data_IF_221391928945
#
_entry.id   IF_221391928945
#
_cell.length_a   1.000
_cell.length_b   1.000
_cell.length_c   1.000
_cell.angle_alpha   90.00
_cell.angle_beta   90.00
_cell.angle_gamma   90.00
#
_symmetry.space_group_name_H-M   'P 1'
#
loop_
_entity.id
_entity.type
_entity.pdbx_description
1 polymer ?
#
# COMPACT_ATOMS: atom_id res chain seq x y z
N UNK A 1 39.16 33.17 -48.76
CA UNK A 1 37.76 33.05 -49.14
C UNK A 1 37.14 31.21 -48.87
N UNK A 2 37.67 31.25 -47.36
CA UNK A 2 37.48 29.97 -47.05
C UNK A 2 36.97 29.21 -45.51
N UNK A 3 36.37 30.88 -44.94
CA UNK A 3 36.14 30.88 -43.77
C UNK A 3 35.37 31.45 -43.44
N UNK A 4 34.50 31.36 -44.82
CA UNK A 4 32.48 32.36 -44.73
C UNK A 4 31.91 31.41 -45.04
N UNK A 5 32.01 30.50 -45.14
CA UNK A 5 31.24 28.82 -45.93
C UNK A 5 31.04 27.80 -44.19
N UNK A 6 31.62 28.12 -43.07
CA UNK A 6 31.65 26.90 -41.99
C UNK A 6 30.11 27.92 -40.85
N UNK A 7 30.09 29.24 -41.20
CA UNK A 7 28.79 29.58 -40.22
C UNK A 7 27.32 29.51 -40.23
N UNK A 8 27.12 28.44 -41.43
CA UNK A 8 25.48 28.58 -41.91
C UNK A 8 24.62 26.93 -41.58
N UNK A 9 26.11 26.34 -40.85
CA UNK A 9 25.38 24.65 -41.19
C UNK A 9 25.35 24.68 -39.14
N UNK A 10 25.95 25.89 -38.26
CA UNK A 10 25.31 26.01 -36.72
C UNK A 10 24.62 26.29 -36.41
N UNK A 11 23.45 26.53 -37.22
CA UNK A 11 22.12 26.94 -37.22
C UNK A 11 20.97 25.89 -37.17
N UNK A 12 20.90 24.75 -37.96
CA UNK A 12 19.76 23.34 -38.37
C UNK A 12 19.84 22.34 -37.26
N UNK A 13 20.98 22.62 -36.33
CA UNK A 13 20.94 21.28 -35.52
C UNK A 13 20.74 21.32 -33.86
N UNK A 14 20.10 22.85 -33.58
CA UNK A 14 19.40 23.72 -32.29
C UNK A 14 17.68 22.62 -32.11
N UNK A 15 17.06 22.34 -32.96
CA UNK A 15 15.68 22.25 -33.10
C UNK A 15 15.31 20.78 -32.88
N UNK A 16 16.46 20.15 -32.63
CA UNK A 16 16.27 18.07 -32.68
C UNK A 16 16.45 17.33 -31.27
N UNK A 17 16.55 18.83 -30.05
CA UNK A 17 16.60 18.37 -29.07
C UNK A 17 15.03 18.09 -28.27
N UNK A 18 15.11 16.98 -27.84
CA UNK A 18 13.88 16.07 -27.08
C UNK A 18 12.57 16.61 -27.35
N UNK A 19 12.33 15.20 -27.67
CA UNK A 19 11.03 14.88 -28.08
C UNK A 19 11.06 13.36 -27.42
N UNK A 20 11.73 13.20 -26.25
CA UNK A 20 11.25 11.96 -25.37
C UNK A 20 10.06 11.95 -24.83
N UNK A 21 8.97 11.93 -26.28
CA UNK A 21 7.84 11.29 -25.54
C UNK A 21 7.72 9.71 -24.73
N UNK A 22 7.50 10.33 -23.62
CA UNK A 22 7.03 9.48 -22.68
C UNK A 22 6.26 8.25 -23.06
N UNK A 23 6.77 7.16 -23.95
CA UNK A 23 6.32 6.04 -24.01
C UNK A 23 5.20 5.06 -22.54
N UNK A 24 5.68 5.45 -21.44
CA UNK A 24 5.20 5.03 -20.58
C UNK A 24 3.97 5.21 -19.89
N UNK A 25 2.85 5.04 -20.78
CA UNK A 25 1.70 5.63 -20.25
C UNK A 25 0.63 4.61 -21.07
N UNK A 26 1.24 3.66 -21.96
CA UNK A 26 0.05 2.41 -22.48
C UNK A 26 -0.44 1.70 -21.06
N UNK A 27 -1.26 0.80 -20.99
CA UNK A 27 -1.56 0.74 -20.29
C UNK A 27 -1.28 -1.44 -21.02
N UNK A 28 -0.58 -1.87 -20.20
CA UNK A 28 -0.25 -3.78 -20.00
C UNK A 28 -1.33 -4.00 -19.93
N UNK A 29 -1.55 -4.96 -21.02
CA UNK A 29 -2.24 -6.47 -20.63
C UNK A 29 -2.05 -6.84 -19.62
N UNK A 30 -3.00 -7.20 -18.41
CA UNK A 30 -2.14 -8.38 -17.34
C UNK A 30 -2.17 -9.18 -18.27
N UNK A 31 -1.85 -10.56 -17.42
CA UNK A 31 -2.11 -11.94 -17.25
C UNK A 31 -3.60 -12.42 -16.78
N UNK A 32 -3.91 -13.50 -17.64
CA UNK A 32 -5.41 -13.86 -16.88
C UNK A 32 -4.75 -14.84 -16.16
N UNK A 33 -5.58 -14.89 -14.26
CA UNK A 33 -4.94 -15.77 -13.78
C UNK A 33 -6.22 -16.23 -12.87
N UNK A 34 -6.37 -17.90 -13.22
CA UNK A 34 -7.77 -18.60 -12.59
C UNK A 34 -6.92 -18.23 -10.95
N UNK A 35 -8.06 -17.94 -10.44
CA UNK A 35 -8.41 -18.29 -9.37
C UNK A 35 -9.18 -19.00 -8.39
N UNK A 36 -8.82 -19.49 -7.38
CA UNK A 36 -10.11 -20.87 -6.65
C UNK A 36 -11.53 -20.27 -6.39
N UNK A 37 -11.08 -19.02 -5.80
CA UNK A 37 -12.98 -18.59 -6.06
C UNK A 37 -13.52 -17.66 -7.31
N UNK A 38 -13.13 -18.56 -8.33
CA UNK A 38 -13.53 -17.90 -9.92
C UNK A 38 -15.36 -18.80 -9.81
N UNK A 39 -16.30 -18.57 -10.71
CA UNK A 39 -17.39 -19.07 -11.19
C UNK A 39 -18.28 -19.09 -9.53
N UNK A 40 -19.29 -19.30 -10.58
CA UNK A 40 -20.60 -19.48 -9.22
C UNK A 40 -20.58 -20.23 -8.06
N UNK A 41 -19.22 -21.27 -8.15
CA UNK A 41 -19.21 -21.95 -6.86
C UNK A 41 -17.98 -21.86 -6.45
N UNK A 42 -17.25 -20.74 -6.87
CA UNK A 42 -15.90 -20.96 -6.41
C UNK A 42 -16.16 -20.46 -4.64
N UNK A 43 -14.60 -20.59 -4.08
CA UNK A 43 -14.47 -20.12 -3.04
C UNK A 43 -13.25 -20.33 -2.44
N UNK A 44 -12.76 -19.15 -1.53
CA UNK A 44 -11.35 -18.72 -0.92
C UNK A 44 -10.43 -19.97 -0.53
N UNK A 45 -9.56 -19.85 -0.90
CA UNK A 45 -8.67 -21.05 -0.58
C UNK A 45 -7.85 -20.15 0.57
N UNK A 46 -8.42 -20.88 1.66
CA UNK A 46 -8.08 -20.15 3.11
C UNK A 46 -6.77 -20.08 3.68
N UNK A 47 -5.92 -21.30 3.07
CA UNK A 47 -4.50 -21.45 2.99
C UNK A 47 -3.74 -20.41 2.40
N UNK A 48 -4.02 -20.31 1.51
CA UNK A 48 -3.71 -18.89 0.32
C UNK A 48 -3.85 -17.62 1.63
N UNK A 49 -5.41 -17.80 1.70
CA UNK A 49 -5.72 -16.03 2.15
C UNK A 49 -5.00 -15.91 3.68
N UNK A 50 -4.59 -17.08 4.78
CA UNK A 50 -3.72 -16.86 6.08
C UNK A 50 -2.42 -16.07 5.42
N UNK A 51 -2.06 -16.82 4.35
CA UNK A 51 -0.29 -16.47 3.58
C UNK A 51 -0.75 -15.12 3.46
N UNK A 52 -1.70 -14.85 3.02
CA UNK A 52 -1.62 -13.58 2.15
C UNK A 52 -1.64 -12.30 3.51
N UNK A 53 -2.70 -12.61 4.24
CA UNK A 53 -2.96 -12.15 5.30
C UNK A 53 -1.44 -11.92 5.95
N UNK A 54 -0.49 -12.92 5.99
CA UNK A 54 0.82 -12.58 6.23
C UNK A 54 1.80 -11.41 5.66
N UNK A 55 1.31 -11.37 4.16
CA UNK A 55 2.37 -10.70 3.81
C UNK A 55 1.81 -9.46 4.11
N UNK A 56 0.63 -9.16 3.94
CA UNK A 56 0.03 -7.88 4.27
C UNK A 56 0.42 -7.41 5.51
N UNK A 57 1.02 -8.26 6.92
CA UNK A 57 0.86 -7.80 7.76
C UNK A 57 2.68 -7.70 8.09
N UNK A 58 3.25 -8.32 7.37
CA UNK A 58 5.02 -8.18 7.39
C UNK A 58 5.20 -6.92 5.85
N UNK A 59 4.88 -6.81 5.27
CA UNK A 59 5.23 -5.77 4.21
C UNK A 59 4.14 -4.45 3.51
N UNK A 60 3.08 -5.05 3.73
CA UNK A 60 2.44 -3.68 3.33
C UNK A 60 1.87 -2.99 4.33
N UNK A 61 1.77 -3.30 5.79
CA UNK A 61 0.87 -2.67 6.65
C UNK A 61 1.82 -1.32 6.79
N UNK A 62 2.92 -1.23 6.92
CA UNK A 62 3.86 -0.34 7.12
C UNK A 62 3.86 1.20 6.17
N UNK A 63 2.73 0.62 5.10
CA UNK A 63 2.65 2.22 4.60
C UNK A 63 1.52 1.99 4.12
N UNK A 64 0.35 0.64 3.49
CA UNK A 64 -0.81 0.70 3.31
C UNK A 64 -2.10 0.28 4.66
N UNK A 65 -2.98 1.06 4.62
CA UNK A 65 -3.97 0.88 5.82
C UNK A 65 -5.15 -0.20 5.62
N UNK A 66 -5.37 -0.80 6.41
CA UNK A 66 -6.29 -1.54 6.69
C UNK A 66 -7.39 -1.14 7.18
N UNK A 67 -7.88 0.54 6.99
CA UNK A 67 -8.77 1.18 8.68
C UNK A 67 -10.58 0.26 8.16
N UNK A 68 -10.96 -0.98 8.01
CA UNK A 68 -12.11 -0.86 7.85
C UNK A 68 -12.26 -2.94 8.12
N UNK A 69 -10.93 -2.96 8.63
CA UNK A 69 -10.64 -4.53 8.78
C UNK A 69 -10.52 -4.69 10.16
N UNK A 70 -11.18 -5.08 11.14
CA UNK A 70 -11.07 -5.10 12.24
C UNK A 70 -10.10 -6.66 12.85
N UNK A 71 -9.18 -7.19 13.57
CA UNK A 71 -8.80 -8.19 14.21
C UNK A 71 -9.63 -9.51 14.46
N UNK A 72 -10.88 -9.31 15.12
CA UNK A 72 -12.10 -9.78 14.75
C UNK A 72 -12.51 -10.57 13.56
N UNK A 73 -11.83 -9.99 12.08
CA UNK A 73 -12.54 -10.42 10.76
C UNK A 73 -11.45 -11.55 10.67
N UNK A 74 -9.77 -11.94 11.29
CA UNK A 74 -9.49 -12.82 10.68
C UNK A 74 -9.97 -14.31 11.30
N UNK A 75 -10.90 -14.71 11.91
CA UNK A 75 -12.12 -15.39 12.40
C UNK A 75 -13.13 -15.97 10.82
N UNK A 76 -12.83 -15.00 9.79
CA UNK A 76 -13.26 -15.21 8.70
C UNK A 76 -12.24 -15.97 7.78
N UNK A 77 -10.88 -15.86 8.08
CA UNK A 77 -9.84 -16.58 7.52
C UNK A 77 -10.01 -17.90 8.42
N UNK A 78 -9.92 -18.42 9.56
CA UNK A 78 -10.25 -19.55 10.19
C UNK A 78 -9.05 -19.53 11.68
N UNK A 79 -8.46 -18.22 11.78
CA UNK A 79 -8.34 -18.06 12.79
C UNK A 79 -8.94 -18.91 14.20
N UNK A 80 -8.53 -19.07 15.42
CA UNK A 80 -9.50 -18.67 16.61
C UNK A 80 -9.24 -17.59 17.28
N UNK A 81 -9.58 -17.63 18.67
CA UNK A 81 -10.31 -16.71 19.68
C UNK A 81 -8.75 -16.32 20.10
N UNK A 82 -7.80 -17.34 20.69
CA UNK A 82 -6.17 -17.20 21.28
C UNK A 82 -5.65 -16.92 20.02
N UNK A 83 -5.54 -17.24 18.82
CA UNK A 83 -4.58 -16.69 17.98
C UNK A 83 -4.86 -15.17 17.60
N UNK A 84 -6.46 -14.63 17.32
CA UNK A 84 -6.48 -13.81 17.22
C UNK A 84 -6.25 -12.58 18.16
N UNK A 85 -6.61 -12.81 19.42
CA UNK A 85 -5.98 -12.01 20.59
C UNK A 85 -4.47 -11.98 20.94
N UNK A 86 -3.96 -12.99 20.18
CA UNK A 86 -2.66 -12.74 20.27
C UNK A 86 -1.81 -12.16 19.15
N UNK A 87 -2.40 -12.16 17.69
CA UNK A 87 -2.35 -11.39 16.96
C UNK A 87 -2.20 -9.73 17.06
N UNK A 88 -3.35 -9.60 17.71
CA UNK A 88 -3.81 -7.81 18.18
C UNK A 88 -2.93 -7.30 19.00
N UNK A 89 -2.45 -8.05 20.33
CA UNK A 89 -1.49 -7.65 21.33
C UNK A 89 -0.41 -7.14 20.85
N UNK A 90 0.17 -7.86 19.59
CA UNK A 90 1.02 -7.38 19.22
C UNK A 90 1.19 -5.72 18.20
N UNK A 91 -0.02 -5.14 18.54
CA UNK A 91 -0.40 -3.81 17.62
C UNK A 91 -0.46 -3.18 18.97
N UNK A 92 -0.17 -2.05 18.81
CA UNK A 92 -0.21 -0.90 20.12
C UNK A 92 -1.42 0.09 19.13
N UNK A 93 -2.59 0.87 20.14
CA UNK A 93 -3.84 1.30 19.74
C UNK A 93 -3.71 2.68 20.44
N UNK A 94 -4.26 3.48 20.45
CA UNK A 94 -4.07 4.70 20.73
C UNK A 94 -6.17 4.88 22.06
N UNK A 95 -5.86 5.07 23.00
CA UNK A 95 -7.36 4.57 23.72
C UNK A 95 -7.53 6.10 24.49
N UNK A 96 -8.59 6.28 25.16
CA UNK A 96 -8.64 7.46 26.68
C UNK A 96 -10.03 8.11 26.26
N UNK A 97 -9.90 9.18 26.99
CA UNK A 97 -9.03 9.42 27.90
C UNK A 97 -8.86 8.69 29.08
N UNK A 98 -7.73 9.02 30.27
CA UNK A 98 -7.99 8.58 31.39
C UNK A 98 -8.10 8.97 32.52
N UNK A 99 -8.18 8.90 34.14
CA UNK A 99 -8.85 9.68 34.91
C UNK A 99 -8.04 10.80 35.36
N UNK A 100 -6.54 11.12 34.22
CA UNK A 100 -6.38 12.39 34.19
C UNK A 100 -6.62 13.51 33.44
N UNK A 101 -7.43 12.97 32.16
CA UNK A 101 -7.90 13.50 30.94
C UNK A 101 -6.69 12.95 30.25
N UNK A 102 -5.94 11.98 29.96
CA UNK A 102 -4.97 11.86 29.05
C UNK A 102 -4.89 10.79 27.88
N UNK A 103 -4.71 10.96 26.77
CA UNK A 103 -4.84 10.01 26.07
C UNK A 103 -3.66 9.03 26.36
N UNK A 104 -3.79 7.36 25.97
CA UNK A 104 -3.28 6.44 26.42
C UNK A 104 -2.54 5.51 25.27
N UNK A 105 -1.71 4.49 25.43
CA UNK A 105 -0.88 3.49 24.21
C UNK A 105 -1.56 2.17 25.00
N UNK A 106 -2.49 1.41 24.25
CA UNK A 106 -3.08 0.02 24.62
C UNK A 106 -2.25 -1.01 23.90
N UNK A 107 -1.87 -1.98 24.03
CA UNK A 107 -2.63 -3.43 23.27
C UNK A 107 -3.61 -3.50 22.22
N UNK A 108 -3.49 -3.76 21.58
CA UNK A 108 -4.62 -4.06 20.34
C UNK A 108 -5.93 -5.16 20.87
N UNK A 109 -7.05 -5.08 21.00
CA UNK A 109 -7.77 -6.28 20.89
C UNK A 109 -8.67 -6.73 19.86
N UNK A 110 -9.38 -7.82 19.84
CA UNK A 110 -10.19 -8.71 18.75
C UNK A 110 -11.17 -6.96 17.69
N UNK A 111 -11.87 -6.48 18.86
CA UNK A 111 -13.00 -5.60 18.10
C UNK A 111 -12.17 -4.19 17.71
N UNK A 112 -10.59 -4.05 17.53
CA UNK A 112 -9.86 -2.78 17.00
C UNK A 112 -9.90 -3.34 16.03
N UNK A 113 -10.39 -1.59 14.90
CA UNK A 113 -9.65 -1.75 13.45
C UNK A 113 -7.68 -2.00 13.49
N UNK A 114 -7.32 -2.34 12.18
CA UNK A 114 -6.15 -2.42 11.90
C UNK A 114 -5.32 -0.87 12.26
N UNK A 115 -4.34 -0.32 13.05
CA UNK A 115 -3.82 0.63 12.75
C UNK A 115 -3.44 1.30 11.74
N UNK A 116 -3.32 2.77 11.35
CA UNK A 116 -3.16 3.38 10.22
C UNK A 116 -1.71 3.37 10.53
N UNK A 117 -0.69 3.53 9.37
CA UNK A 117 0.42 3.51 9.48
C UNK A 117 0.91 5.44 9.59
N UNK A 118 -0.24 5.62 9.13
CA UNK A 118 0.51 7.11 9.11
C UNK A 118 -0.84 7.75 10.12
N UNK A 119 -0.57 8.94 10.61
CA UNK A 119 -1.75 9.72 11.47
C UNK A 119 -2.59 10.39 10.32
N UNK A 120 -2.65 10.90 9.27
CA UNK A 120 -3.12 11.80 8.22
C UNK A 120 -2.24 11.47 7.01
N UNK A 121 -3.50 11.60 6.13
CA UNK A 121 -2.57 11.94 4.82
C UNK A 121 -1.37 12.80 4.71
N UNK A 122 -1.32 13.51 4.54
CA UNK A 122 0.20 14.63 5.03
C UNK A 122 0.76 14.50 5.02
N UNK A 123 1.01 13.32 6.65
CA UNK A 123 2.32 12.73 6.61
C UNK A 123 2.52 11.29 6.11
N UNK A 124 1.52 10.79 5.49
CA UNK A 124 1.41 9.49 4.72
C UNK A 124 2.35 10.02 3.56
N UNK A 125 1.82 11.36 2.94
CA UNK A 125 2.59 11.63 1.62
C UNK A 125 4.08 12.52 2.07
N UNK A 126 4.22 12.87 2.79
CA UNK A 126 5.50 13.64 3.42
C UNK A 126 6.39 12.28 3.32
N UNK A 127 6.08 11.28 3.71
CA UNK A 127 6.55 10.23 3.73
C UNK A 127 7.33 8.99 3.16
N UNK A 128 6.29 9.13 1.75
CA UNK A 128 5.94 8.55 0.38
C UNK A 128 6.58 9.34 -0.83
N UNK A 129 7.38 10.92 -0.49
CA UNK A 129 7.82 11.43 -1.88
C UNK A 129 6.52 12.31 -2.36
N UNK A 130 5.68 12.71 -1.95
CA UNK A 130 4.22 13.24 -2.13
C UNK A 130 3.27 12.23 -2.66
N UNK A 131 2.96 10.53 -2.82
CA UNK A 131 2.33 10.03 -2.89
C UNK A 131 1.31 9.26 -2.23
N UNK A 132 0.32 9.00 -2.03
CA UNK A 132 -0.70 8.30 -0.88
C UNK A 132 -0.80 7.16 -0.89
N UNK A 133 0.08 6.21 -0.23
CA UNK A 133 -0.33 4.66 -0.47
C UNK A 133 -2.10 4.36 0.50
#
# INVERSE_FOLDING_TARGET
>A
MRKLLISTLAGLGALMGVQATAIAAEAVELPEVSFSHEGPFGTYDRAAAQRGFQVFEQVCSACHSAKYLAFRNLADLGYNEDEIKAIAAKKQVQDGPDDNGDMFMRPAVASDRWPSPYANEKQARASNGGAYP
#
